data_IF_454975906360
#
_entry.id   IF_454975906360
#
_cell.length_a   1.000
_cell.length_b   1.000
_cell.length_c   1.000
_cell.angle_alpha   90.00
_cell.angle_beta   90.00
_cell.angle_gamma   90.00
#
_symmetry.space_group_name_H-M   'P 1'
#
loop_
_entity.id
_entity.type
_entity.pdbx_description
1 polymer ?
#
# COMPACT_ATOMS: atom_id res chain seq x y z
N UNK A 1 -7.87 -7.35 -16.62
CA UNK A 1 -8.29 -6.45 -17.42
C UNK A 1 -8.82 -5.71 -16.74
N UNK A 2 -9.45 -4.36 -16.19
CA UNK A 2 -10.51 -3.81 -15.72
C UNK A 2 -11.46 -3.84 -17.08
N UNK A 3 -12.84 -4.18 -16.94
CA UNK A 3 -13.51 -4.31 -17.92
C UNK A 3 -13.60 -2.34 -18.59
N UNK A 4 -13.57 -2.21 -19.75
CA UNK A 4 -13.46 -0.72 -20.47
C UNK A 4 -15.20 -0.11 -19.60
N UNK A 5 -15.89 -0.93 -19.77
CA UNK A 5 -17.33 -0.55 -19.37
C UNK A 5 -17.70 -0.39 -17.97
N UNK A 6 -17.70 0.53 -17.44
CA UNK A 6 -18.64 0.87 -15.88
C UNK A 6 -19.61 1.32 -15.75
N UNK A 7 -20.44 0.86 -14.68
CA UNK A 7 -22.05 0.72 -14.56
C UNK A 7 -21.54 2.07 -13.71
N UNK A 8 -22.86 3.10 -13.44
CA UNK A 8 -23.09 4.38 -12.62
C UNK A 8 -22.82 4.01 -11.44
N UNK A 9 -23.58 2.70 -10.87
CA UNK A 9 -22.97 2.21 -9.24
C UNK A 9 -21.64 2.01 -9.31
N UNK A 10 -21.21 1.00 -10.42
CA UNK A 10 -19.89 0.64 -10.05
C UNK A 10 -19.01 2.00 -9.67
N UNK A 11 -18.88 2.89 -10.24
CA UNK A 11 -18.65 4.33 -10.26
C UNK A 11 -18.77 4.92 -9.14
N UNK A 12 -19.96 4.76 -8.75
CA UNK A 12 -20.35 5.40 -7.60
C UNK A 12 -19.47 5.23 -5.96
N UNK A 13 -19.72 3.44 -5.86
CA UNK A 13 -18.87 2.46 -5.11
C UNK A 13 -17.32 2.74 -5.03
N UNK A 14 -16.42 3.04 -6.60
CA UNK A 14 -15.04 2.96 -6.66
C UNK A 14 -14.91 4.70 -6.00
N UNK A 15 -15.58 5.42 -5.94
CA UNK A 15 -15.34 6.79 -5.85
C UNK A 15 -15.62 6.85 -4.13
N UNK A 16 -16.21 5.92 -3.28
CA UNK A 16 -16.36 5.43 -1.86
C UNK A 16 -15.13 5.04 -1.85
N UNK A 17 -14.55 4.00 -2.52
CA UNK A 17 -13.63 3.11 -2.42
C UNK A 17 -11.83 3.82 -2.43
N UNK A 18 -11.76 4.83 -2.81
CA UNK A 18 -10.96 5.52 -3.65
C UNK A 18 -10.47 6.65 -1.93
N UNK A 19 -11.87 6.98 -1.69
CA UNK A 19 -11.31 8.61 -0.72
C UNK A 19 -11.57 8.17 0.31
N UNK A 20 -12.11 6.57 0.90
CA UNK A 20 -11.61 6.15 2.20
C UNK A 20 -9.85 5.45 2.19
N UNK A 21 -9.42 5.20 0.73
CA UNK A 21 -8.19 5.52 1.15
C UNK A 21 -7.38 6.29 0.86
N UNK A 22 -7.71 7.54 0.47
CA UNK A 22 -7.14 8.79 0.59
C UNK A 22 -7.21 9.56 1.87
N UNK A 23 -8.21 8.97 2.70
CA UNK A 23 -8.56 9.59 4.16
C UNK A 23 -7.56 8.40 5.04
N UNK A 24 -7.48 7.20 4.55
CA UNK A 24 -6.63 6.04 5.32
C UNK A 24 -5.71 6.65 5.60
N UNK A 25 -4.51 6.97 4.31
CA UNK A 25 -3.48 7.65 4.09
C UNK A 25 -3.03 8.80 4.91
N UNK A 26 -3.70 9.85 4.52
CA UNK A 26 -3.64 11.43 4.78
C UNK A 26 -3.43 11.31 6.81
N UNK A 27 -4.93 10.88 6.45
CA UNK A 27 -5.37 10.33 8.74
C UNK A 27 -3.67 9.55 9.38
N UNK A 28 -2.80 9.24 8.41
CA UNK A 28 -2.16 7.91 9.17
C UNK A 28 -0.51 9.21 9.73
N UNK A 29 -0.88 8.71 10.73
CA UNK A 29 0.36 9.48 11.91
C UNK A 29 1.47 8.31 12.09
N UNK A 30 2.69 8.67 11.22
CA UNK A 30 3.67 7.26 11.83
C UNK A 30 4.33 7.65 13.17
N UNK A 31 4.71 6.82 13.94
CA UNK A 31 5.13 6.75 15.37
C UNK A 31 6.25 6.36 15.40
N UNK A 32 6.45 5.26 14.22
CA UNK A 32 7.59 4.27 14.48
C UNK A 32 8.33 4.25 12.91
N UNK A 33 9.87 4.09 12.55
CA UNK A 33 10.32 3.86 11.18
C UNK A 33 9.26 2.66 10.24
N UNK A 34 8.74 1.43 11.29
CA UNK A 34 7.73 0.57 10.42
C UNK A 34 6.82 1.25 9.95
N UNK A 35 6.33 2.07 10.20
CA UNK A 35 4.90 2.55 10.03
C UNK A 35 5.22 3.96 9.41
N UNK A 36 6.05 4.46 8.99
CA UNK A 36 6.91 5.55 8.07
C UNK A 36 6.95 4.28 6.75
N UNK A 37 7.67 3.55 6.71
CA UNK A 37 7.59 2.85 5.63
C UNK A 37 6.55 2.03 4.87
N UNK A 38 5.47 1.97 5.68
CA UNK A 38 4.46 1.78 5.45
C UNK A 38 3.71 2.95 4.36
N UNK A 39 3.72 4.04 5.39
CA UNK A 39 2.69 5.37 4.62
C UNK A 39 4.09 5.83 3.68
N UNK A 40 5.13 5.86 3.40
CA UNK A 40 5.84 6.06 2.08
C UNK A 40 5.79 5.26 1.17
N UNK A 41 5.31 3.79 1.29
CA UNK A 41 4.96 2.95 0.23
C UNK A 41 3.46 2.90 -0.24
N UNK A 42 2.69 3.35 0.56
CA UNK A 42 1.08 3.86 0.31
C UNK A 42 1.15 4.71 -0.35
N UNK A 43 2.30 6.02 -0.50
CA UNK A 43 1.90 6.92 -1.29
C UNK A 43 2.76 6.35 -2.93
N UNK A 44 3.98 5.76 -2.70
CA UNK A 44 4.87 5.41 -3.67
C UNK A 44 4.57 3.86 -4.85
N UNK A 45 3.47 3.13 -3.94
CA UNK A 45 4.17 1.73 -4.54
C UNK A 45 5.66 1.49 -5.20
N UNK A 46 6.16 1.65 -4.51
CA UNK A 46 7.87 1.67 -5.13
C UNK A 46 8.77 1.77 -3.72
N UNK A 47 8.84 0.28 -3.67
CA UNK A 47 9.93 -0.20 -2.57
C UNK A 47 11.84 0.80 -3.01
N UNK A 48 12.32 1.03 -4.23
CA UNK A 48 13.85 1.76 -4.30
C UNK A 48 13.04 3.29 -3.88
N UNK A 49 12.00 3.27 -4.23
CA UNK A 49 11.24 4.67 -3.87
C UNK A 49 11.62 5.25 -2.39
N UNK A 50 10.95 4.30 -1.85
CA UNK A 50 10.74 4.47 -0.03
C UNK A 50 12.08 4.11 0.40
N UNK A 51 13.03 3.05 -0.04
CA UNK A 51 14.30 2.58 0.24
C UNK A 51 15.10 4.07 0.46
N UNK A 52 15.38 4.58 -0.99
CA UNK A 52 15.85 5.78 -1.03
C UNK A 52 15.37 7.12 -0.08
N UNK A 53 13.88 7.33 0.28
CA UNK A 53 13.48 8.69 0.69
C UNK A 53 13.57 8.35 1.87
N UNK A 54 13.74 7.38 2.54
CA UNK A 54 13.79 6.83 3.95
C UNK A 54 14.98 6.48 4.80
N UNK A 55 16.09 6.32 3.58
CA UNK A 55 17.10 5.91 3.64
C UNK A 55 18.02 4.42 4.61
N UNK A 56 16.67 3.48 3.83
CA UNK A 56 16.86 2.02 4.38
C UNK A 56 16.69 1.55 3.90
N UNK A 57 17.78 -0.01 4.07
CA UNK A 57 17.82 -0.54 3.17
C UNK A 57 16.62 -1.72 2.54
N UNK A 58 17.17 -2.00 0.89
CA UNK A 58 15.66 -2.71 0.39
C UNK A 58 14.80 -3.76 0.80
N UNK A 59 15.89 -4.44 1.71
CA UNK A 59 15.74 -5.79 2.33
C UNK A 59 14.58 -5.67 3.33
N UNK A 60 14.89 -4.29 4.56
CA UNK A 60 13.91 -3.50 5.17
C UNK A 60 12.84 -3.63 4.55
N UNK A 61 12.58 -3.20 3.99
CA UNK A 61 11.35 -2.72 3.17
C UNK A 61 10.83 -3.48 3.00
N UNK A 62 11.10 -4.80 2.15
CA UNK A 62 10.16 -5.59 2.07
C UNK A 62 10.25 -6.84 3.66
N UNK A 63 10.76 -6.63 4.49
CA UNK A 63 10.68 -7.38 5.69
C UNK A 63 9.57 -6.85 6.17
N UNK A 64 9.37 -5.42 5.99
CA UNK A 64 8.20 -4.52 7.10
C UNK A 64 7.09 -4.94 6.30
N UNK A 65 7.00 -4.67 4.98
CA UNK A 65 5.87 -4.95 3.86
C UNK A 65 5.43 -5.93 3.84
N UNK A 66 6.18 -7.13 3.76
CA UNK A 66 5.68 -8.41 3.80
C UNK A 66 5.78 -9.08 5.19
N UNK A 67 5.78 -8.39 6.42
CA UNK A 67 5.65 -8.77 7.89
C UNK A 67 4.05 -8.19 8.44
N UNK A 68 3.49 -9.15 9.15
CA UNK A 68 2.10 -8.97 9.58
C UNK A 68 1.56 -7.77 10.61
N UNK A 69 0.33 -7.23 9.32
CA UNK A 69 0.45 -5.88 9.58
C UNK A 69 -0.49 -5.73 11.34
N UNK A 70 0.08 -4.85 11.48
CA UNK A 70 -0.41 -4.47 13.03
C UNK A 70 -1.69 -3.64 12.58
N UNK A 71 -1.62 -2.44 11.73
CA UNK A 71 -2.59 -1.77 11.30
C UNK A 71 -3.55 -1.98 10.39
N UNK A 72 -4.82 -0.95 9.80
CA UNK A 72 -5.23 -1.36 9.10
C UNK A 72 -4.51 -0.82 7.88
N UNK A 73 -3.60 -0.15 7.82
CA UNK A 73 -2.86 0.40 5.97
C UNK A 73 -1.78 -0.51 5.98
N UNK A 74 -0.62 -0.72 7.19
CA UNK A 74 -0.47 -1.93 6.76
C UNK A 74 -0.64 -3.45 6.44
N UNK A 75 -2.20 -3.80 6.81
CA UNK A 75 -3.02 -4.97 6.34
C UNK A 75 -3.38 -5.12 5.02
N UNK A 76 -3.60 -3.75 4.33
CA UNK A 76 -3.98 -3.20 3.18
C UNK A 76 -2.85 -3.23 2.29
N UNK A 77 -1.71 -2.48 2.35
CA UNK A 77 -0.54 -2.44 1.81
C UNK A 77 0.46 -3.70 1.27
N UNK A 78 0.33 -4.82 2.52
CA UNK A 78 0.53 -6.32 2.54
C UNK A 78 0.14 -7.60 1.65
N UNK A 79 -1.79 -7.01 1.40
CA UNK A 79 -2.34 -7.57 0.33
C UNK A 79 -2.07 -7.20 -0.65
N UNK A 80 -2.10 -6.00 -0.87
CA UNK A 80 -1.66 -5.37 -2.20
C UNK A 80 -0.25 -6.08 -2.94
N UNK A 81 0.60 -5.83 -2.08
CA UNK A 81 2.04 -6.61 -2.41
C UNK A 81 1.88 -8.01 -2.54
N UNK A 82 1.77 -8.75 -1.64
CA UNK A 82 1.49 -10.16 -1.79
C UNK A 82 0.70 -10.65 -2.84
N UNK A 83 -0.55 -9.65 -2.99
CA UNK A 83 -1.17 -10.08 -4.66
C UNK A 83 -0.30 -9.67 -5.78
N UNK A 84 0.68 -8.61 -5.85
CA UNK A 84 1.51 -8.23 -6.91
C UNK A 84 2.78 -8.85 -6.90
N UNK A 85 3.01 -9.73 -6.53
CA UNK A 85 4.28 -10.83 -6.27
C UNK A 85 3.64 -12.03 -6.25
N UNK A 86 2.53 -12.48 -6.31
CA UNK A 86 2.11 -13.50 -6.44
C UNK A 86 2.99 -15.20 -7.67
N UNK A 87 3.10 -13.98 -8.71
CA UNK A 87 3.38 -14.42 -9.59
C UNK A 87 5.05 -15.08 -9.98
N UNK A 88 5.76 -14.27 -9.11
CA UNK A 88 6.80 -13.96 -9.18
C UNK A 88 7.29 -15.17 -7.88
N UNK A 89 6.96 -15.87 -6.92
CA UNK A 89 7.21 -16.69 -6.11
C UNK A 89 6.61 -18.25 -6.49
N UNK A 90 6.32 -18.15 -7.64
CA UNK A 90 6.07 -20.41 -8.21
C UNK A 90 7.62 -20.04 -8.80
#
# INVERSE_FOLDING_TARGET
MASKFITLDRARKEIIRLQKYVNLVEAYKPINLEQEIILEYAKTSSIPEVSKNLNVSYEKVVEVISSKGKDELHKTMRSWYMYKTKNQRK
#
